data_IF_134889396541
#
_entry.id   IF_134889396541
#
_cell.length_a   1.000
_cell.length_b   1.000
_cell.length_c   1.000
_cell.angle_alpha   90.00
_cell.angle_beta   90.00
_cell.angle_gamma   90.00
#
_symmetry.space_group_name_H-M   'P 1'
#
loop_
_entity.id
_entity.type
_entity.pdbx_description
1 polymer ?
#
# COMPACT_ATOMS: atom_id res chain seq x y z
N UNK A 1 0.73 6.36 15.72
CA UNK A 1 0.47 5.66 14.71
C UNK A 1 -0.41 5.66 13.44
N UNK A 2 0.63 5.42 12.87
CA UNK A 2 -0.47 6.32 11.22
C UNK A 2 -1.77 5.27 11.00
N UNK A 3 -2.60 5.67 10.35
CA UNK A 3 -3.94 5.19 10.59
C UNK A 3 -3.89 4.82 9.18
N UNK A 4 -3.94 3.42 8.67
CA UNK A 4 -3.97 3.15 6.99
C UNK A 4 -4.71 2.60 6.46
N UNK A 5 -5.12 3.15 5.36
CA UNK A 5 -6.23 2.79 4.53
C UNK A 5 -5.50 1.57 3.46
N UNK A 6 -6.87 0.76 3.29
CA UNK A 6 -6.22 -0.26 2.11
C UNK A 6 -7.77 -0.44 0.92
N UNK A 7 -7.30 0.10 -0.19
CA UNK A 7 -7.73 0.38 -1.21
C UNK A 7 -7.50 -1.07 -2.74
N UNK A 8 -8.58 -2.14 -2.70
CA UNK A 8 -7.90 -3.11 -3.58
C UNK A 8 -7.42 -3.98 -2.25
N UNK A 9 -7.86 -5.17 -2.16
CA UNK A 9 -7.82 -6.45 -0.87
C UNK A 9 -7.52 -8.00 -2.14
N UNK A 10 -6.05 -7.92 -2.38
CA UNK A 10 -5.36 -8.70 -2.97
C UNK A 10 -4.37 -9.85 -2.37
N UNK A 11 -3.72 -10.91 -2.80
CA UNK A 11 -3.25 -11.66 -2.16
C UNK A 11 -2.11 -10.95 -1.03
N UNK A 12 -1.39 -9.56 -2.12
CA UNK A 12 -0.50 -9.00 -1.60
C UNK A 12 -1.00 -8.02 -0.33
N UNK A 13 -1.57 -7.24 -0.27
CA UNK A 13 -2.43 -6.62 0.79
C UNK A 13 -2.97 -7.43 2.02
N UNK A 14 -4.10 -8.72 1.48
CA UNK A 14 -3.89 -9.61 2.83
C UNK A 14 -2.73 -9.82 3.63
N UNK A 15 -1.22 -9.77 2.93
CA UNK A 15 0.10 -10.16 3.79
C UNK A 15 0.14 -8.73 4.49
N UNK A 16 -0.12 -7.76 3.91
CA UNK A 16 0.12 -6.48 4.41
C UNK A 16 -0.69 -6.32 5.79
N UNK A 17 -1.76 -6.12 5.82
CA UNK A 17 -2.72 -6.44 7.04
C UNK A 17 -2.80 -7.36 8.23
N UNK A 18 -2.17 -8.81 7.36
CA UNK A 18 -1.73 -9.88 8.78
C UNK A 18 -0.56 -9.09 9.20
N UNK A 19 0.51 -8.54 8.68
CA UNK A 19 1.48 -8.36 9.15
C UNK A 19 1.53 -7.08 10.00
N UNK A 20 0.46 -5.93 9.69
CA UNK A 20 0.36 -5.10 10.36
C UNK A 20 -0.16 -5.62 11.79
N UNK A 21 -1.11 -6.19 11.96
CA UNK A 21 -1.67 -6.81 13.38
C UNK A 21 -0.40 -7.80 13.99
N UNK A 22 0.23 -8.48 13.30
CA UNK A 22 1.13 -8.86 13.78
C UNK A 22 2.57 -8.47 14.89
N UNK A 23 2.75 -7.43 13.49
CA UNK A 23 3.94 -6.55 14.85
C UNK A 23 2.76 -5.15 15.46
N UNK A 24 1.99 -4.98 15.57
CA UNK A 24 0.90 -4.02 16.74
C UNK A 24 -0.40 -4.51 16.27
N UNK A 25 -0.59 -5.54 17.05
CA UNK A 25 -2.38 -5.95 17.87
C UNK A 25 -3.24 -4.63 17.83
N UNK A 26 -2.82 -3.29 18.16
CA UNK A 26 -3.97 -1.63 18.16
C UNK A 26 -3.69 -1.53 16.49
N UNK A 27 -2.62 -1.60 15.81
CA UNK A 27 -3.01 -1.33 14.53
C UNK A 27 -4.38 -1.08 14.13
N UNK A 28 -4.14 0.34 12.85
CA UNK A 28 -5.43 0.86 12.82
C UNK A 28 -5.65 0.93 11.44
N UNK A 29 -6.09 -0.16 10.85
CA UNK A 29 -6.39 -0.53 9.13
C UNK A 29 -7.86 -0.12 9.07
N UNK A 30 -7.47 0.49 7.93
CA UNK A 30 -9.13 0.78 7.68
C UNK A 30 -9.42 0.44 6.24
N UNK A 31 -11.22 -0.36 5.85
CA UNK A 31 -11.19 -1.40 4.42
C UNK A 31 -12.34 -1.05 3.96
N UNK A 32 -12.41 -0.85 2.90
CA UNK A 32 -14.34 -0.87 2.31
C UNK A 32 -14.19 -2.34 1.57
N UNK A 33 -14.95 -2.98 2.42
CA UNK A 33 -14.90 -4.49 2.20
C UNK A 33 -16.04 -4.67 1.12
N UNK A 34 -17.49 -4.03 0.57
CA UNK A 34 -17.89 -4.19 -0.41
C UNK A 34 -18.27 -5.66 -0.65
N UNK A 35 -17.82 -6.14 -2.56
CA UNK A 35 -18.24 -7.37 -3.01
C UNK A 35 -16.91 -7.79 -2.72
N UNK A 36 -15.60 -7.42 -1.93
CA UNK A 36 -15.18 -8.21 -1.49
C UNK A 36 -14.74 -9.66 -0.87
N UNK A 37 -14.85 -10.90 -1.11
CA UNK A 37 -14.95 -12.04 -0.24
C UNK A 37 -13.84 -11.70 0.56
N UNK A 38 -12.65 -11.05 -0.08
CA UNK A 38 -11.41 -11.62 0.88
C UNK A 38 -11.39 -10.37 1.80
N UNK A 39 -11.67 -9.41 1.31
CA UNK A 39 -11.78 -7.73 1.94
C UNK A 39 -13.15 -8.12 3.22
N UNK A 40 -14.11 -8.66 3.23
CA UNK A 40 -14.86 -9.18 3.81
C UNK A 40 -14.45 -10.29 5.18
N UNK A 41 -13.66 -11.56 4.90
CA UNK A 41 -12.98 -12.11 5.51
C UNK A 41 -11.78 -11.71 6.48
N UNK A 42 -11.02 -10.79 5.46
CA UNK A 42 -10.15 -9.69 6.32
C UNK A 42 -10.44 -9.17 8.21
N UNK A 43 -11.70 -8.39 7.61
CA UNK A 43 -12.50 -7.72 8.76
C UNK A 43 -13.27 -8.42 9.29
N UNK A 44 -13.54 -10.29 9.48
CA UNK A 44 -14.20 -11.03 10.38
C UNK A 44 -12.78 -11.52 11.04
N UNK A 45 -11.41 -11.02 10.50
CA UNK A 45 -10.71 -12.35 11.20
C UNK A 45 -9.80 -11.37 12.05
N UNK A 46 -9.58 -9.95 11.41
CA UNK A 46 -8.56 -8.82 12.42
C UNK A 46 -9.79 -7.87 12.64
N UNK A 47 -9.50 -7.08 13.47
CA UNK A 47 -10.33 -5.71 14.05
C UNK A 47 -9.85 -4.49 13.03
N UNK A 48 -10.26 -4.36 11.73
CA UNK A 48 -10.25 -3.60 11.00
C UNK A 48 -11.71 -2.84 11.15
N UNK A 49 -11.04 -1.39 10.87
CA UNK A 49 -12.33 -0.51 10.62
C UNK A 49 -12.86 -0.19 8.94
N UNK A 50 -14.19 -1.47 8.93
CA UNK A 50 -14.93 -1.21 7.77
C UNK A 50 -15.54 0.22 7.66
N UNK A 51 -15.47 0.35 6.15
CA UNK A 51 -16.03 1.92 5.63
C UNK A 51 -17.03 1.36 4.71
N UNK A 52 -17.74 2.43 4.27
CA UNK A 52 -18.89 2.24 3.04
C UNK A 52 -18.75 2.70 1.84
N UNK A 53 -17.61 3.02 2.06
CA UNK A 53 -16.89 3.25 0.22
C UNK A 53 -15.51 3.62 0.28
N UNK A 54 -14.38 4.09 -0.95
CA UNK A 54 -13.07 3.89 -0.83
C UNK A 54 -13.01 5.90 -0.07
N UNK A 55 -13.98 6.54 -0.41
CA UNK A 55 -13.83 8.11 -0.14
C UNK A 55 -14.03 7.85 1.68
N UNK A 56 -14.64 7.19 2.24
CA UNK A 56 -14.92 7.26 3.74
C UNK A 56 -13.53 6.55 4.44
N UNK A 57 -13.06 5.29 3.61
CA UNK A 57 -11.58 4.91 3.72
C UNK A 57 -10.69 5.72 4.07
N UNK A 58 -10.63 6.64 2.88
CA UNK A 58 -9.32 7.79 2.73
C UNK A 58 -9.45 9.18 4.11
N UNK A 59 -10.95 9.19 4.22
CA UNK A 59 -10.54 10.61 4.70
C UNK A 59 -10.46 10.03 6.82
N UNK A 60 -10.23 9.01 6.99
CA UNK A 60 -10.02 8.31 8.10
C UNK A 60 -8.36 8.48 8.27
N UNK A 61 -7.51 7.91 6.97
CA UNK A 61 -6.41 7.30 7.21
C UNK A 61 -5.77 8.67 6.72
N UNK A 62 -4.00 8.17 7.05
CA UNK A 62 -2.83 8.94 7.25
C UNK A 62 -1.69 8.42 5.93
N UNK A 63 -1.96 7.06 5.52
CA UNK A 63 -1.48 6.35 4.57
C UNK A 63 -2.29 5.52 4.09
N UNK A 64 -2.38 5.55 2.81
CA UNK A 64 -3.23 5.24 1.54
C UNK A 64 -2.46 3.99 1.01
N UNK A 65 -2.81 2.56 0.86
CA UNK A 65 -2.07 1.48 -0.21
C UNK A 65 -2.87 1.28 -0.91
N UNK A 66 -2.78 1.37 -1.87
CA UNK A 66 -3.59 0.62 -3.80
C UNK A 66 -2.94 -0.50 -4.28
N UNK A 67 -3.58 -1.57 -4.36
CA UNK A 67 -3.67 -2.78 -4.83
C UNK A 67 -4.53 -2.82 -5.94
N UNK A 68 -5.20 -2.03 -6.99
CA UNK A 68 -6.15 -2.79 -8.27
C UNK A 68 -4.83 -2.65 -9.86
N UNK A 69 -6.36 -3.37 -10.76
CA UNK A 69 -5.87 -3.10 -11.72
C UNK A 69 -5.20 -1.60 -12.27
N UNK A 70 -4.74 -1.59 -13.41
CA UNK A 70 -4.53 -0.26 -13.85
C UNK A 70 -5.65 0.71 -14.30
N UNK A 71 -6.93 -0.36 -15.00
CA UNK A 71 -8.33 0.58 -15.07
C UNK A 71 -8.67 1.11 -14.03
N UNK A 72 -8.51 0.03 -12.87
CA UNK A 72 -9.47 0.36 -11.89
C UNK A 72 -8.39 1.67 -10.94
N UNK A 73 -7.59 1.68 -10.40
CA UNK A 73 -6.91 2.51 -10.59
C UNK A 73 -7.04 3.87 -11.05
N UNK A 74 -7.54 4.33 -12.81
CA UNK A 74 -7.51 5.53 -13.43
C UNK A 74 -9.23 5.94 -12.91
N UNK A 75 -10.54 4.84 -12.81
CA UNK A 75 -11.17 5.16 -12.23
C UNK A 75 -11.94 5.26 -10.72
N UNK A 76 -10.80 5.03 -9.71
CA UNK A 76 -10.12 5.46 -8.84
C UNK A 76 -9.92 6.82 -8.54
N UNK A 77 -9.24 7.46 -9.15
CA UNK A 77 -8.29 8.49 -9.37
C UNK A 77 -9.00 9.67 -9.36
N UNK A 78 -10.02 9.39 -10.32
CA UNK A 78 -11.27 10.49 -11.00
C UNK A 78 -12.50 10.39 -9.78
N UNK A 79 -12.59 9.67 -8.70
CA UNK A 79 -13.80 9.17 -8.07
C UNK A 79 -13.21 9.08 -6.55
N UNK A 80 -12.01 9.83 -5.94
CA UNK A 80 -12.12 10.07 -4.78
C UNK A 80 -11.39 11.23 -4.37
N UNK A 81 -10.55 12.01 -3.60
CA UNK A 81 -9.70 12.84 -2.97
C UNK A 81 -9.12 12.65 -1.66
N UNK A 82 -7.33 13.21 -1.99
CA UNK A 82 -6.84 12.95 -1.19
C UNK A 82 -6.31 14.11 -0.21
N UNK A 83 -6.20 14.08 0.63
CA UNK A 83 -6.06 15.36 1.80
C UNK A 83 -3.98 15.42 1.80
N UNK A 84 -3.75 16.46 1.67
CA UNK A 84 -2.25 16.76 1.55
C UNK A 84 -1.54 16.26 2.37
N UNK A 85 -1.95 15.92 3.31
CA UNK A 85 -0.88 15.62 4.86
C UNK A 85 -0.84 13.83 4.37
N UNK A 86 -1.78 13.50 3.50
CA UNK A 86 -1.74 11.57 3.47
C UNK A 86 -0.54 11.50 2.60
N UNK A 87 -0.16 10.10 2.95
CA UNK A 87 1.26 9.54 1.87
C UNK A 87 0.08 8.34 1.21
N UNK A 88 0.58 8.30 -0.43
CA UNK A 88 -0.35 7.45 -1.40
C UNK A 88 1.00 6.09 -1.53
N UNK A 89 0.36 4.84 -1.39
CA UNK A 89 1.70 4.11 -1.43
C UNK A 89 0.71 2.77 -2.46
N UNK A 90 1.22 2.75 -3.66
CA UNK A 90 1.15 2.36 -4.79
C UNK A 90 1.71 0.63 -4.80
N UNK A 91 0.95 -0.38 -5.15
CA UNK A 91 1.44 -1.38 -5.34
C UNK A 91 1.51 -1.85 -6.66
N UNK A 92 0.56 -1.18 -7.58
CA UNK A 92 0.50 -1.21 -8.77
C UNK A 92 1.48 -0.88 -9.77
N UNK A 93 1.86 -2.25 -11.03
CA UNK A 93 3.06 -2.63 -11.32
C UNK A 93 2.86 -1.71 -12.55
N UNK A 94 4.65 -0.86 -12.66
CA UNK A 94 4.86 -0.44 -14.20
C UNK A 94 4.07 1.25 -13.82
N UNK A 95 3.72 1.76 -12.60
CA UNK A 95 2.73 2.81 -13.04
C UNK A 95 4.18 3.76 -11.92
N UNK A 96 4.58 4.94 -12.54
CA UNK A 96 5.21 5.72 -11.85
C UNK A 96 4.97 6.75 -10.96
N UNK A 97 5.58 6.99 -9.86
CA UNK A 97 5.16 7.41 -8.96
C UNK A 97 4.90 9.59 -9.51
N UNK A 98 5.54 9.82 -10.61
CA UNK A 98 5.30 10.97 -11.07
C UNK A 98 3.72 10.77 -11.76
N UNK A 99 3.24 9.16 -12.40
CA UNK A 99 2.19 9.09 -13.32
C UNK A 99 0.99 9.18 -12.07
N UNK A 100 1.31 9.04 -10.81
CA UNK A 100 0.51 8.75 -9.96
C UNK A 100 -0.31 9.85 -9.08
N UNK A 101 1.19 11.05 -9.16
CA UNK A 101 0.97 12.22 -8.64
C UNK A 101 -0.24 12.99 -9.46
N UNK A 102 0.16 12.94 -10.84
CA UNK A 102 -0.89 13.71 -12.08
C UNK A 102 -2.44 13.25 -11.88
N UNK A 103 -2.16 11.80 -11.78
CA UNK A 103 -3.91 11.23 -11.88
C UNK A 103 -4.69 11.46 -10.54
N UNK A 104 -3.91 11.47 -8.95
CA UNK A 104 -4.48 11.94 -7.96
C UNK A 104 -4.30 12.89 -7.39
N UNK A 105 -3.72 14.25 -8.25
CA UNK A 105 -3.84 15.30 -7.88
C UNK A 105 -2.93 15.53 -6.29
N UNK A 106 -1.84 14.74 -6.35
CA UNK A 106 -1.41 14.48 -4.95
C UNK A 106 -0.19 14.34 -4.87
N UNK A 107 0.65 14.72 -4.04
CA UNK A 107 2.57 15.02 -4.19
C UNK A 107 3.23 14.30 -3.45
N UNK A 108 2.63 13.32 -2.31
CA UNK A 108 3.36 12.22 -1.96
C UNK A 108 2.70 11.28 -2.15
N UNK A 109 3.56 10.34 -3.27
CA UNK A 109 3.25 9.57 -4.10
C UNK A 109 4.78 8.59 -4.09
N UNK A 110 4.18 7.13 -3.28
CA UNK A 110 5.36 6.53 -2.98
C UNK A 110 4.51 5.03 -3.93
N UNK A 111 6.02 4.62 -4.42
CA UNK A 111 5.40 2.83 -4.63
C UNK A 111 6.33 1.81 -3.56
N UNK A 112 5.76 0.78 -3.55
CA UNK A 112 5.80 0.19 -3.20
C UNK A 112 5.81 -1.64 -3.61
N UNK A 113 6.77 -2.07 -3.27
CA UNK A 113 7.04 -4.19 -3.89
C UNK A 113 7.60 -4.85 -3.00
N UNK A 114 7.18 -6.13 -3.19
CA UNK A 114 7.86 -7.03 -1.94
C UNK A 114 8.44 -7.60 -2.83
N UNK A 115 9.83 -8.03 -2.66
CA UNK A 115 10.66 -9.05 -3.61
C UNK A 115 10.84 -9.88 -2.59
N UNK A 116 10.72 -11.24 -3.35
CA UNK A 116 11.31 -12.44 -2.79
C UNK A 116 12.45 -13.30 -3.53
N UNK A 117 13.15 -13.11 -2.79
CA UNK A 117 14.55 -14.67 -2.83
C UNK A 117 14.14 -15.77 -2.50
N UNK A 118 14.47 -16.49 -3.49
CA UNK A 118 14.28 -17.97 -3.31
C UNK A 118 15.83 -18.64 -2.50
N UNK A 119 16.56 -17.84 -2.99
CA UNK A 119 17.99 -18.30 -2.33
C UNK A 119 18.01 -18.24 -0.97
N UNK A 120 17.48 -16.85 -0.20
CA UNK A 120 17.78 -16.39 1.08
C UNK A 120 16.56 -16.63 1.98
N UNK A 121 15.32 -17.30 1.29
CA UNK A 121 14.08 -17.70 1.75
C UNK A 121 14.05 -16.33 2.35
N UNK A 122 14.00 -15.13 1.89
CA UNK A 122 13.77 -13.82 2.40
C UNK A 122 12.79 -12.75 1.83
N UNK A 123 11.95 -12.49 2.22
CA UNK A 123 11.16 -11.15 1.76
C UNK A 123 11.86 -9.76 1.94
N UNK A 124 11.99 -9.18 0.62
CA UNK A 124 12.81 -7.49 1.11
C UNK A 124 11.14 -6.61 1.03
N UNK A 125 11.45 -5.68 1.30
CA UNK A 125 10.34 -4.78 0.74
C UNK A 125 11.34 -3.65 0.32
N UNK A 126 10.93 -3.04 -0.54
CA UNK A 126 11.43 -2.18 -1.76
C UNK A 126 10.26 -0.85 -1.94
N UNK A 127 10.99 0.67 -1.36
CA UNK A 127 10.19 1.73 -1.32
C UNK A 127 10.65 2.35 -2.33
N UNK A 128 9.93 3.30 -3.08
CA UNK A 128 11.03 4.88 -3.78
C UNK A 128 10.76 5.74 -2.77
N UNK A 129 11.53 6.99 -2.76
CA UNK A 129 12.03 7.98 -1.81
C UNK A 129 10.72 7.86 -1.03
N UNK A 130 10.86 8.13 0.06
CA UNK A 130 9.99 8.33 1.20
C UNK A 130 10.67 8.77 2.63
N UNK A 131 9.65 9.28 3.46
CA UNK A 131 10.14 9.43 4.47
C UNK A 131 10.34 8.50 5.48
N UNK A 132 10.76 8.73 6.50
CA UNK A 132 11.42 7.72 7.77
C UNK A 132 10.43 7.30 8.78
N UNK A 133 9.50 7.75 8.64
CA UNK A 133 8.08 6.88 8.89
C UNK A 133 7.43 6.29 8.43
N UNK A 134 7.41 6.29 6.91
CA UNK A 134 6.95 5.33 5.97
C UNK A 134 8.20 4.24 5.69
N UNK A 135 9.63 4.43 6.61
CA UNK A 135 9.97 3.19 6.67
C UNK A 135 9.68 2.25 7.48
N UNK A 136 9.81 3.00 8.43
CA UNK A 136 9.48 2.49 9.88
C UNK A 136 8.08 1.69 10.17
N UNK A 137 7.05 2.25 9.33
CA UNK A 137 5.76 1.50 8.81
C UNK A 137 6.40 0.25 8.71
N UNK A 138 6.97 0.05 7.47
CA UNK A 138 7.34 -1.00 6.19
C UNK A 138 8.32 -2.31 7.37
N UNK A 139 9.15 -1.68 7.92
CA UNK A 139 10.46 -2.61 8.68
C UNK A 139 10.09 -3.87 9.59
N UNK A 140 8.52 -3.90 10.19
CA UNK A 140 8.61 -5.35 10.63
C UNK A 140 8.16 -6.16 9.26
N UNK A 141 8.08 -5.86 8.01
CA UNK A 141 8.13 -6.96 7.16
C UNK A 141 9.16 -7.84 6.34
N UNK A 142 10.50 -6.84 6.85
CA UNK A 142 12.11 -7.63 6.30
C UNK A 142 12.87 -6.24 6.30
N UNK A 143 13.78 -7.17 5.39
CA UNK A 143 14.83 -5.74 5.53
C UNK A 143 14.24 -4.88 4.45
N UNK A 144 14.38 -3.37 4.57
CA UNK A 144 13.90 -2.64 4.02
C UNK A 144 14.94 -1.91 2.68
N UNK A 145 15.03 -1.48 1.54
CA UNK A 145 15.57 -1.18 0.72
C UNK A 145 14.59 0.54 -0.40
N UNK A 146 15.56 1.17 0.21
CA UNK A 146 14.69 2.58 -0.50
C UNK A 146 15.75 3.18 -1.31
N UNK A 147 14.81 3.23 -2.69
CA UNK A 147 15.28 3.71 -3.85
C UNK A 147 14.97 5.07 -4.24
N UNK A 148 16.15 5.83 -4.98
CA UNK A 148 15.64 6.96 -5.09
C UNK A 148 15.45 7.39 -6.66
N UNK A 149 16.19 6.56 -7.58
CA UNK A 149 15.82 6.48 -8.95
C UNK A 149 14.15 5.48 -9.55
N UNK A 150 13.43 5.97 -9.91
CA UNK A 150 12.31 4.82 -10.66
C UNK A 150 12.79 3.56 -11.13
N UNK A 151 14.04 3.60 -12.14
CA UNK A 151 14.56 2.83 -12.85
C UNK A 151 15.01 1.55 -12.09
N UNK A 152 15.60 2.45 -10.94
CA UNK A 152 16.11 0.96 -9.62
C UNK A 152 15.01 0.44 -9.62
N UNK A 153 14.03 0.92 -9.16
CA UNK A 153 12.91 -0.08 -8.60
C UNK A 153 12.28 -0.42 -9.20
N UNK A 154 12.22 0.00 -10.92
CA UNK A 154 11.71 -1.15 -11.68
C UNK A 154 12.36 -2.30 -12.20
N UNK A 155 14.26 -2.45 -12.01
CA UNK A 155 15.16 -3.41 -12.23
C UNK A 155 14.98 -4.50 -10.91
N UNK A 156 14.47 -3.52 -9.98
CA UNK A 156 14.13 -4.35 -8.95
C UNK A 156 12.46 -5.48 -9.18
N UNK A 157 12.10 -5.64 -9.84
CA UNK A 157 10.99 -6.70 -10.73
C UNK A 157 11.52 -7.68 -11.01
N UNK A 158 12.60 -7.78 -11.56
CA UNK A 158 13.19 -8.58 -12.27
C UNK A 158 14.34 -9.15 -12.34
N UNK A 159 15.11 -9.46 -10.73
CA UNK A 159 16.31 -9.98 -9.68
C UNK A 159 15.77 -10.48 -9.12
N UNK A 160 16.47 -11.41 -9.49
CA UNK A 160 17.14 -12.68 -8.19
C UNK A 160 17.59 -11.10 -7.37
N UNK A 161 17.16 -11.62 -5.87
CA UNK A 161 17.97 -10.80 -4.99
C UNK A 161 19.26 -11.97 -4.35
#
# INVERSE_FOLDING_TARGET
>A
MKRIGILGVDALTEKLIRGFFQAAPDAQVFLFPANSERAQRLAREFPCWTQDNHQAVIDEVDVIIISVAPDTLNELSGSVQLRNSQTLISLVPGIQSRALRVMFQHSDCVRLQMAYSDEINKSAVILTSTDEEIQRLFSPFGPLLVVAEESDFDSSIGGTL
#
